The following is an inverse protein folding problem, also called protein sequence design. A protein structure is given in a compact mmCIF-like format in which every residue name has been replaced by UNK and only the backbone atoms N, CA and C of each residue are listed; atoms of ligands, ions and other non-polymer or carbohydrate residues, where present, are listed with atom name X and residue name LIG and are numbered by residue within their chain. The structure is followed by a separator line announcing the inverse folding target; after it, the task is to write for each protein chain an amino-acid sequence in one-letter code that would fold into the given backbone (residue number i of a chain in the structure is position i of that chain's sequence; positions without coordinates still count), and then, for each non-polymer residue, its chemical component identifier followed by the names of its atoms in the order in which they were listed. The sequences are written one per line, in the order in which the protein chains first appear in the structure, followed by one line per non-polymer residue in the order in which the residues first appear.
data_IF_682247281825
#
_entry.id   IF_682247281825
#
_cell.length_a   1.000
_cell.length_b   1.000
_cell.length_c   1.000
_cell.angle_alpha   90.00
_cell.angle_beta   90.00
_cell.angle_gamma   90.00
#
_symmetry.space_group_name_H-M   'P 1'
#
loop_
_entity.id
_entity.type
_entity.pdbx_description
1 polymer ?
#
# COMPACT_ATOMS: atom_id res chain seq x y z
N UNK A 1 -10.52 -13.81 5.15
CA UNK A 1 -9.37 -14.23 4.83
C UNK A 1 -8.28 -14.55 4.56
N UNK A 2 -8.55 -15.30 4.14
CA UNK A 2 -6.83 -16.11 3.55
C UNK A 2 -7.04 -15.57 2.06
N UNK A 3 -8.91 -15.63 1.39
CA UNK A 3 -8.30 -15.14 0.21
C UNK A 3 -7.99 -13.50 -0.03
N UNK A 4 -8.63 -12.64 0.88
CA UNK A 4 -7.97 -11.06 1.50
C UNK A 4 -6.49 -11.25 1.18
N UNK A 5 -5.69 -11.90 1.92
CA UNK A 5 -4.31 -11.97 2.42
C UNK A 5 -3.91 -12.65 1.01
N UNK A 6 -4.11 -13.62 0.49
CA UNK A 6 -4.02 -13.74 -1.08
C UNK A 6 -3.76 -12.54 -2.07
N UNK A 7 -4.92 -12.34 -2.39
CA UNK A 7 -4.73 -11.02 -2.86
C UNK A 7 -3.97 -9.98 -2.90
N UNK A 8 -3.81 -9.79 -1.41
CA UNK A 8 -2.61 -8.55 -1.14
C UNK A 8 -1.40 -9.13 -1.49
N UNK A 9 -0.77 -10.39 -0.80
CA UNK A 9 0.44 -10.46 -1.68
C UNK A 9 0.63 -10.65 -3.10
N UNK A 10 -0.47 -10.94 -3.69
CA UNK A 10 -0.06 -11.08 -5.15
C UNK A 10 -0.48 -9.72 -5.90
N UNK A 11 -0.85 -8.48 -5.23
CA UNK A 11 -1.22 -7.29 -5.85
C UNK A 11 0.39 -6.90 -6.54
N UNK A 12 0.32 -6.06 -7.54
CA UNK A 12 1.42 -5.72 -8.33
C UNK A 12 1.64 -3.99 -8.27
N UNK A 13 0.99 -3.57 -7.47
CA UNK A 13 1.49 -2.42 -7.19
C UNK A 13 2.57 -1.94 -6.86
N UNK A 14 2.85 -2.21 -5.70
CA UNK A 14 4.36 -2.51 -5.14
C UNK A 14 5.59 -2.59 -6.52
N UNK A 15 5.11 -3.25 -6.93
CA UNK A 15 5.88 -4.12 -7.93
C UNK A 15 6.21 -2.54 -9.13
N UNK A 16 5.07 -2.36 -9.35
CA UNK A 16 4.82 -1.76 -10.71
C UNK A 16 5.60 0.13 -10.32
N UNK A 17 5.25 0.63 -9.15
CA UNK A 17 6.13 1.64 -8.60
C UNK A 17 7.67 1.12 -8.38
N UNK A 18 7.70 0.28 -7.47
CA UNK A 18 9.68 -0.11 -7.15
C UNK A 18 10.28 -0.67 -8.51
N UNK A 19 9.57 -0.90 -9.78
CA UNK A 19 10.46 -1.01 -10.87
C UNK A 19 10.22 -0.70 -11.74
N UNK A 20 9.08 0.15 -12.20
CA UNK A 20 8.83 0.59 -14.05
C UNK A 20 8.83 2.37 -13.32
N UNK A 21 8.32 2.70 -11.57
CA UNK A 21 8.06 3.86 -11.69
C UNK A 21 6.63 4.36 -12.17
N UNK A 22 6.06 3.37 -12.36
CA UNK A 22 4.69 4.10 -12.77
C UNK A 22 3.40 3.78 -11.59
N UNK A 23 2.30 4.71 -12.06
CA UNK A 23 1.30 4.54 -11.29
C UNK A 23 0.44 3.89 -11.81
N UNK A 24 0.23 2.57 -11.66
CA UNK A 24 -1.13 1.29 -11.95
C UNK A 24 -2.38 1.78 -10.96
N UNK A 25 -3.30 2.89 -11.47
CA UNK A 25 -4.54 2.83 -10.81
C UNK A 25 -5.15 1.62 -10.65
N UNK A 26 -5.78 0.76 -11.85
CA UNK A 26 -6.20 -0.79 -11.09
C UNK A 26 -5.33 -1.29 -9.88
N UNK A 27 -4.05 -1.99 -10.27
CA UNK A 27 -3.32 -2.36 -8.97
C UNK A 27 -3.68 -1.68 -7.69
N UNK A 28 -3.93 -0.29 -7.78
CA UNK A 28 -4.06 1.10 -6.77
C UNK A 28 -4.89 0.16 -5.89
N UNK A 29 -6.25 0.64 -6.85
CA UNK A 29 -7.45 0.00 -6.29
C UNK A 29 -8.11 -0.91 -5.86
N UNK A 30 -7.33 -1.78 -6.49
CA UNK A 30 -7.14 -3.42 -5.91
C UNK A 30 -6.75 -3.68 -4.72
N UNK A 31 -5.52 -3.16 -4.62
CA UNK A 31 -5.00 -2.78 -3.04
C UNK A 31 -5.78 -2.00 -2.09
N UNK A 32 -6.16 -0.95 -2.20
CA UNK A 32 -6.91 -0.44 -1.23
C UNK A 32 -7.92 -1.03 -0.76
N UNK A 33 -9.11 -2.17 -1.73
CA UNK A 33 -10.01 -2.50 -1.64
C UNK A 33 -9.98 -3.91 -0.94
N UNK A 34 -8.59 -4.10 -0.86
CA UNK A 34 -8.26 -5.55 -0.37
C UNK A 34 -7.61 -5.09 1.64
N UNK A 35 -7.39 -3.94 1.35
CA UNK A 35 -6.85 -3.35 2.81
C UNK A 35 -8.41 -3.13 3.84
N UNK A 36 -8.72 -2.07 2.31
CA UNK A 36 -10.42 -2.90 3.56
C UNK A 36 -11.31 -3.02 4.04
N UNK A 37 -11.44 -4.56 2.65
CA UNK A 37 -11.73 -5.28 3.83
C UNK A 37 -10.82 -6.14 4.82
N UNK A 38 -9.67 -6.25 4.69
CA UNK A 38 -9.28 -6.45 5.56
C UNK A 38 -8.97 -5.96 6.87
N UNK A 39 -9.39 -4.75 6.69
CA UNK A 39 -9.43 -3.74 8.05
C UNK A 39 -11.04 -4.27 8.63
N UNK A 40 -12.14 -4.64 7.97
CA UNK A 40 -12.79 -5.20 8.76
C UNK A 40 -12.70 -6.41 9.29
N UNK A 41 -11.91 -7.63 8.64
CA UNK A 41 -12.25 -8.96 8.72
C UNK A 41 -11.28 -8.47 10.35
N UNK A 42 -10.09 -8.20 10.42
CA UNK A 42 -9.19 -8.17 11.67
C UNK A 42 -9.69 -7.79 12.91
N UNK A 43 -10.64 -6.49 12.88
CA UNK A 43 -11.75 -5.91 14.07
C UNK A 43 -12.22 -7.33 15.07
N UNK A 44 -12.55 -8.52 14.07
CA UNK A 44 -12.77 -9.88 15.03
C UNK A 44 -11.62 -10.64 15.84
N UNK A 45 -10.40 -10.46 14.61
CA UNK A 45 -9.20 -10.91 15.54
C UNK A 45 -8.28 -10.56 16.13
N UNK A 46 -7.73 -11.18 17.36
CA UNK A 46 -6.78 -10.91 18.80
C UNK A 46 -5.04 -10.83 17.99
N UNK A 47 -4.88 -11.61 16.88
CA UNK A 47 -3.41 -11.51 16.69
C UNK A 47 -3.53 -11.32 15.39
N UNK A 48 -2.56 -10.52 15.04
CA UNK A 48 -1.99 -11.14 13.78
C UNK A 48 -0.99 -11.66 13.13
N UNK A 49 -0.57 -12.50 12.04
CA UNK A 49 0.45 -13.38 11.78
C UNK A 49 1.62 -12.40 11.33
N UNK A 50 2.71 -12.25 11.91
CA UNK A 50 3.74 -11.99 12.23
C UNK A 50 4.14 -11.17 10.08
N UNK A 51 4.28 -12.55 9.40
CA UNK A 51 4.64 -12.37 7.83
C UNK A 51 3.71 -11.58 7.63
N UNK A 52 2.67 -11.34 7.63
CA UNK A 52 1.12 -10.60 7.16
C UNK A 52 1.52 -9.15 7.67
N UNK A 53 1.77 -8.80 9.20
CA UNK A 53 2.23 -7.60 10.00
C UNK A 53 3.16 -6.96 9.00
N UNK A 54 4.33 -7.58 9.14
CA UNK A 54 5.41 -7.40 8.20
C UNK A 54 5.17 -6.91 6.57
N UNK A 55 4.63 -7.35 6.20
CA UNK A 55 4.06 -7.24 4.84
C UNK A 55 3.65 -6.06 4.74
N UNK A 56 2.21 -5.17 5.78
CA UNK A 56 1.19 -4.55 5.48
C UNK A 56 2.48 -3.08 6.14
N UNK A 57 3.06 -3.33 6.99
CA UNK A 57 4.11 -2.53 7.35
C UNK A 57 5.26 -1.59 6.15
N UNK A 58 5.32 -2.49 5.67
CA UNK A 58 6.13 -2.36 3.98
C UNK A 58 5.70 -1.67 3.19
N UNK A 59 4.31 -1.90 3.36
CA UNK A 59 3.21 -1.15 1.87
C UNK A 59 3.64 0.53 1.86
N UNK A 60 2.87 0.91 2.44
CA UNK A 60 3.41 2.67 2.89
C UNK A 60 4.66 3.07 2.56
N UNK A 61 5.86 2.25 3.34
CA UNK A 61 6.81 2.66 3.32
C UNK A 61 7.44 2.41 1.91
N UNK A 62 7.22 1.51 1.14
CA UNK A 62 7.90 1.54 -0.29
C UNK A 62 7.47 2.54 -0.94
N UNK A 63 6.27 2.91 -1.14
CA UNK A 63 5.53 3.92 -1.28
C UNK A 63 5.84 5.26 -1.14
N UNK A 64 6.43 5.27 0.19
CA UNK A 64 7.57 6.78 0.75
C UNK A 64 8.44 6.94 -0.06
N UNK A 65 9.32 5.76 -0.68
CA UNK A 65 10.88 6.41 -0.40
C UNK A 65 10.59 5.85 -2.30
N UNK A 66 9.58 5.31 -2.84
CA UNK A 66 9.34 5.99 -4.45
C UNK A 66 8.96 7.71 -4.10
N UNK A 67 8.03 8.11 -3.78
CA UNK A 67 7.43 9.62 -3.34
C UNK A 67 9.09 10.28 -3.28
N UNK A 68 10.32 10.09 -2.39
CA UNK A 68 10.90 10.52 -1.92
C UNK A 68 12.19 10.65 -2.44
N UNK A 69 11.86 9.74 -3.93
CA UNK A 69 13.00 9.96 -5.00
C UNK A 69 12.61 11.20 -5.96
N UNK A 70 11.90 11.78 -5.74
CA UNK A 70 11.21 13.30 -6.79
C UNK A 70 12.60 14.27 -6.01
N UNK A 71 12.10 14.06 -4.38
CA UNK A 71 12.76 15.27 -3.75
C UNK A 71 13.89 16.13 -4.27
N UNK A 72 14.53 15.64 -5.71
CA UNK A 72 15.64 16.29 -5.81
C UNK A 72 15.23 16.95 -7.03
N UNK A 73 14.01 16.77 -7.56
CA UNK A 73 12.97 17.83 -8.70
C UNK A 73 12.39 18.45 -8.35
N UNK A 74 12.69 19.88 -9.15
CA UNK A 74 11.86 21.16 -8.46
C UNK A 74 10.48 21.54 -9.04
N UNK A 75 10.61 20.64 -10.31
CA UNK A 75 8.22 20.56 -10.42
C UNK A 75 8.25 18.65 -10.11
N UNK A 76 7.33 18.82 -8.52
CA UNK A 76 6.67 17.66 -8.86
C UNK A 76 5.52 17.42 -9.93
N UNK A 77 6.23 15.98 -10.50
CA UNK A 77 5.28 15.39 -11.59
C UNK A 77 4.02 15.31 -10.99
N UNK A 78 3.02 14.75 -12.23
CA UNK A 78 1.87 13.76 -11.65
C UNK A 78 2.36 12.70 -11.15
N UNK A 79 2.84 12.15 -11.19
CA UNK A 79 3.03 10.95 -10.15
C UNK A 79 3.65 11.12 -8.85
N UNK A 80 4.62 11.99 -8.71
CA UNK A 80 4.71 12.63 -7.52
C UNK A 80 3.66 12.88 -6.62
N UNK A 81 2.82 13.17 -7.18
CA UNK A 81 1.17 13.86 -6.37
C UNK A 81 0.52 12.67 -6.27
N UNK A 82 0.55 11.82 -6.80
CA UNK A 82 -0.44 10.50 -6.98
C UNK A 82 0.35 10.05 -6.02
N UNK A 83 1.89 9.58 -5.84
CA UNK A 83 2.70 8.84 -4.77
C UNK A 83 2.45 9.20 -3.67
N UNK A 84 2.38 10.68 -3.42
CA UNK A 84 2.53 11.12 -2.29
C UNK A 84 0.46 11.22 -1.16
N UNK A 85 -0.26 10.97 -2.13
CA UNK A 85 -1.42 10.91 -1.53
C UNK A 85 -1.70 9.43 -1.90
N UNK A 86 -1.15 8.42 -2.27
CA UNK A 86 -1.34 7.03 -2.10
C UNK A 86 -0.45 6.44 -0.35
N UNK A 87 0.19 7.27 -0.42
CA UNK A 87 1.34 6.76 0.59
C UNK A 87 0.67 7.31 1.74
N UNK A 88 -0.29 8.30 1.68
CA UNK A 88 -0.89 8.56 3.15
C UNK A 88 -2.29 7.75 3.07
N UNK A 89 -2.81 7.38 2.06
CA UNK A 89 -3.99 6.69 1.80
C UNK A 89 -3.92 5.55 2.60
N UNK A 90 -2.53 4.76 1.71
CA UNK A 90 -1.67 2.99 2.06
C UNK A 90 -1.74 3.11 3.57
N UNK A 91 -0.94 4.08 4.24
CA UNK A 91 -0.63 4.43 5.80
C UNK A 91 -2.06 4.22 6.74
N UNK A 92 -2.77 5.08 6.24
CA UNK A 92 -4.17 5.45 7.11
C UNK A 92 -4.51 3.68 7.09
N UNK A 93 -4.80 3.32 6.01
CA UNK A 93 -5.60 1.94 5.61
C UNK A 93 -4.79 1.06 6.68
N UNK A 94 -3.43 1.06 6.28
CA UNK A 94 -2.89 0.34 7.04
C UNK A 94 -2.76 -0.16 8.30
N UNK A 95 -3.06 1.39 9.04
CA UNK A 95 -3.30 1.54 10.69
C UNK A 95 -4.34 0.80 11.00
N UNK A 96 -5.46 0.96 10.36
CA UNK A 96 -6.36 0.80 10.67
C UNK A 96 -6.46 -1.19 10.33
N UNK A 97 -5.93 -1.72 9.58
CA UNK A 97 -5.97 -3.26 9.72
C UNK A 97 -5.03 -3.71 10.79
N UNK A 98 -4.42 -2.85 11.32
CA UNK A 98 -3.26 -3.43 12.63
C UNK A 98 -3.89 -2.65 13.90
N UNK A 99 -5.21 -2.02 13.73
CA UNK A 99 -5.26 -1.50 15.13
C UNK A 99 -6.40 -2.08 15.72
#
# INVERSE_FOLDING_TARGET
MEGVIRQLFFNKFIGDVKMKMVFNEVEYNNLVSALNELSILMKKEKTIDKELALYLYSIPQMIRYAYDSFDEISDKNDLAVKLEDAWIELDALVIEVLS
#
